data_IF_294020599675
#
_entry.id   IF_294020599675
#
_cell.length_a   1.000
_cell.length_b   1.000
_cell.length_c   1.000
_cell.angle_alpha   90.00
_cell.angle_beta   90.00
_cell.angle_gamma   90.00
#
_symmetry.space_group_name_H-M   'P 1'
#
loop_
_entity.id
_entity.type
_entity.pdbx_description
1 polymer ?
#
# COMPACT_ATOMS: atom_id res chain seq x y z
N UNK A 1 21.12 13.02 -16.78
CA UNK A 1 20.69 11.62 -16.80
C UNK A 1 21.00 11.44 -18.48
N UNK A 2 21.57 9.99 -18.54
CA UNK A 2 22.07 9.41 -19.77
C UNK A 2 21.19 8.36 -20.23
N UNK A 3 21.44 7.74 -21.50
CA UNK A 3 20.62 6.61 -22.42
C UNK A 3 21.41 6.07 -23.25
N UNK A 4 21.49 5.00 -22.96
CA UNK A 4 21.76 4.02 -24.17
C UNK A 4 21.28 2.48 -24.70
N UNK A 5 20.73 2.41 -25.82
CA UNK A 5 20.43 0.90 -26.25
C UNK A 5 21.58 0.18 -26.28
N UNK A 6 21.54 -1.29 -25.66
CA UNK A 6 22.59 -2.46 -25.76
C UNK A 6 21.87 -3.88 -25.76
N UNK A 7 23.23 -4.47 -26.03
CA UNK A 7 22.14 -6.05 -26.08
C UNK A 7 22.34 -6.46 -24.92
N UNK A 8 21.47 -7.25 -24.08
CA UNK A 8 21.39 -8.06 -22.72
C UNK A 8 21.75 -9.60 -23.48
N UNK A 9 22.94 -9.94 -22.48
CA UNK A 9 22.85 -10.89 -22.88
C UNK A 9 22.17 -11.95 -22.12
N UNK A 10 21.53 -11.88 -21.09
CA UNK A 10 20.96 -12.84 -19.77
C UNK A 10 19.30 -12.55 -20.71
N UNK A 11 19.05 -11.56 -20.97
CA UNK A 11 17.29 -11.36 -21.63
C UNK A 11 17.66 -11.86 -23.61
N UNK A 12 18.88 -12.18 -23.73
CA UNK A 12 18.74 -12.05 -25.64
C UNK A 12 18.74 -11.37 -26.60
N UNK A 13 18.39 -9.96 -26.03
CA UNK A 13 17.26 -9.14 -26.44
C UNK A 13 17.90 -7.54 -26.43
N UNK A 14 17.78 -6.72 -27.05
CA UNK A 14 18.29 -5.24 -27.08
C UNK A 14 17.48 -4.69 -25.78
N UNK A 15 17.70 -3.71 -24.79
CA UNK A 15 17.10 -3.12 -23.72
C UNK A 15 18.00 -1.53 -24.09
N UNK A 16 17.29 -0.50 -23.44
CA UNK A 16 17.68 0.58 -23.16
C UNK A 16 17.90 0.64 -21.50
N UNK A 17 19.10 1.20 -21.64
CA UNK A 17 19.95 1.94 -20.21
C UNK A 17 19.48 3.44 -20.00
N UNK A 18 19.32 3.08 -18.54
CA UNK A 18 18.70 4.60 -18.16
C UNK A 18 19.71 5.14 -17.15
N UNK A 19 21.54 5.95 -17.46
CA UNK A 19 22.04 5.62 -15.99
C UNK A 19 21.82 7.43 -15.21
N UNK A 20 21.83 7.43 -13.95
CA UNK A 20 21.47 8.56 -13.38
C UNK A 20 22.67 8.77 -12.14
N UNK A 21 23.05 9.93 -11.89
CA UNK A 21 23.83 10.52 -11.15
C UNK A 21 23.37 11.46 -10.32
N UNK A 22 22.84 10.91 -8.81
CA UNK A 22 22.44 11.20 -7.81
C UNK A 22 23.60 11.84 -6.64
N UNK A 23 23.30 13.14 -6.83
CA UNK A 23 24.48 13.87 -6.04
C UNK A 23 23.64 15.08 -4.99
N UNK A 24 22.58 14.61 -4.45
CA UNK A 24 22.04 14.92 -3.46
C UNK A 24 22.94 15.15 -1.80
N UNK A 25 23.74 13.87 -2.00
CA UNK A 25 25.23 14.22 -1.03
C UNK A 25 26.63 14.89 -1.82
N UNK A 26 27.12 16.36 -1.77
CA UNK A 26 27.88 16.38 -2.17
C UNK A 26 29.36 15.37 -1.99
N UNK A 27 29.18 14.51 -1.10
CA UNK A 27 30.18 13.87 -0.21
C UNK A 27 30.31 12.04 -1.18
N UNK A 28 28.78 12.13 -1.20
CA UNK A 28 29.22 10.30 -1.85
C UNK A 28 27.70 10.72 -3.55
N UNK A 29 28.29 10.48 -4.64
CA UNK A 29 28.06 10.39 -5.66
C UNK A 29 27.56 8.84 -5.92
N UNK A 30 26.36 8.75 -5.58
CA UNK A 30 25.60 7.91 -6.25
C UNK A 30 24.89 7.22 -7.75
N UNK A 31 25.33 6.21 -8.09
CA UNK A 31 25.23 5.99 -9.35
C UNK A 31 24.28 4.59 -9.82
N UNK A 32 23.32 5.11 -10.41
CA UNK A 32 22.14 4.40 -10.58
C UNK A 32 22.24 3.92 -11.95
N UNK A 33 21.98 2.79 -12.36
CA UNK A 33 21.65 2.14 -13.22
C UNK A 33 20.09 1.44 -13.30
N UNK A 34 19.36 2.05 -14.25
CA UNK A 34 18.14 1.29 -14.51
C UNK A 34 17.95 0.68 -16.03
N UNK A 35 17.20 0.21 -16.49
CA UNK A 35 17.01 -0.29 -17.73
C UNK A 35 15.32 -0.77 -17.98
N UNK A 36 15.28 -1.02 -19.21
CA UNK A 36 13.88 -1.19 -19.76
C UNK A 36 14.06 -2.10 -20.89
N UNK A 37 13.34 -3.49 -20.90
CA UNK A 37 13.09 -3.99 -22.39
C UNK A 37 12.42 -3.48 -23.52
N UNK A 38 11.47 -2.43 -23.25
CA UNK A 38 11.25 -1.62 -24.05
C UNK A 38 12.31 -0.38 -24.32
N UNK A 39 12.70 -0.70 -25.79
CA UNK A 39 13.36 0.65 -26.57
C UNK A 39 13.08 1.55 -26.47
N UNK A 40 12.09 1.83 -26.91
CA UNK A 40 11.25 3.39 -26.64
C UNK A 40 11.20 4.31 -25.79
N UNK A 41 10.70 3.76 -24.74
CA UNK A 41 10.52 4.50 -23.17
C UNK A 41 11.57 5.41 -23.07
N UNK A 42 11.15 6.61 -22.80
CA UNK A 42 12.65 7.83 -22.55
C UNK A 42 12.76 7.28 -20.92
N UNK A 43 13.97 8.23 -20.55
CA UNK A 43 15.06 7.42 -19.25
C UNK A 43 14.31 7.84 -18.31
N UNK A 44 13.32 9.32 -18.34
CA UNK A 44 12.41 10.32 -17.24
C UNK A 44 11.36 8.96 -16.66
N UNK A 45 10.75 8.15 -17.75
CA UNK A 45 9.38 7.02 -17.64
C UNK A 45 10.23 6.13 -17.02
N UNK A 46 11.34 5.68 -17.35
CA UNK A 46 12.15 3.85 -17.30
C UNK A 46 12.38 4.85 -15.26
N UNK A 47 12.78 5.90 -15.02
CA UNK A 47 12.83 5.84 -13.58
C UNK A 47 11.53 6.41 -13.09
N UNK A 48 10.56 6.88 -13.05
CA UNK A 48 9.38 6.92 -12.76
C UNK A 48 8.35 5.28 -12.52
N UNK A 49 8.36 4.77 -13.51
CA UNK A 49 7.92 2.93 -13.29
C UNK A 49 9.02 2.59 -12.17
N UNK A 50 10.52 2.62 -12.56
CA UNK A 50 11.15 2.36 -11.06
C UNK A 50 11.08 2.83 -9.65
N UNK A 51 10.42 4.08 -9.85
CA UNK A 51 10.03 4.48 -8.80
C UNK A 51 8.54 4.44 -7.84
N UNK A 52 7.26 4.07 -9.46
CA UNK A 52 6.64 3.12 -9.09
C UNK A 52 6.01 1.92 -8.36
N UNK A 53 7.40 1.35 -8.71
CA UNK A 53 7.97 -0.27 -8.34
C UNK A 53 8.09 -0.12 -6.74
N UNK A 54 8.27 0.64 -6.03
CA UNK A 54 8.25 0.78 -4.30
C UNK A 54 6.99 0.67 -3.71
N UNK A 55 5.33 0.87 -4.57
CA UNK A 55 4.06 0.87 -4.02
C UNK A 55 4.07 -1.06 -3.42
N UNK A 56 4.54 -1.97 -4.14
CA UNK A 56 4.25 -3.20 -4.13
C UNK A 56 4.84 -3.86 -2.34
N UNK A 57 5.84 -2.78 -2.17
CA UNK A 57 6.48 -3.33 -1.02
C UNK A 57 5.68 -2.61 0.24
N UNK A 58 4.88 -1.47 0.28
CA UNK A 58 3.55 -1.53 0.89
C UNK A 58 2.78 -2.36 1.13
N UNK A 59 2.31 -2.93 0.16
CA UNK A 59 1.39 -4.12 0.00
C UNK A 59 1.95 -5.07 0.83
N UNK A 60 2.89 -5.78 0.55
CA UNK A 60 3.63 -6.75 1.80
C UNK A 60 3.92 -6.47 3.30
N UNK A 61 3.93 -5.25 3.23
CA UNK A 61 4.89 -4.41 4.56
C UNK A 61 2.62 -4.77 5.49
N UNK A 62 1.89 -4.02 4.76
CA UNK A 62 0.61 -4.22 5.63
C UNK A 62 0.38 -5.38 5.39
N UNK A 63 0.20 -6.65 4.66
CA UNK A 63 -0.16 -7.60 4.48
C UNK A 63 0.34 -8.72 5.58
N UNK A 64 1.98 -8.32 5.91
CA UNK A 64 2.46 -9.26 7.01
C UNK A 64 2.10 -8.27 8.41
N UNK A 65 2.06 -7.02 8.59
CA UNK A 65 1.64 -6.37 9.63
C UNK A 65 0.23 -6.84 9.91
N UNK A 66 -0.64 -6.53 9.22
CA UNK A 66 -2.34 -6.09 9.62
C UNK A 66 -3.00 -7.76 8.90
N UNK A 67 -2.68 -8.65 8.18
CA UNK A 67 -3.35 -9.51 7.90
C UNK A 67 -3.23 -10.92 7.93
N UNK A 68 -1.76 -10.66 9.28
CA UNK A 68 -1.13 -12.32 8.81
C UNK A 68 -0.54 -13.19 7.45
N UNK A 69 0.23 -12.20 6.62
CA UNK A 69 0.56 -13.04 5.41
C UNK A 69 1.39 -14.01 6.04
N UNK A 70 1.83 -14.06 6.99
CA UNK A 70 3.79 -14.64 7.52
C UNK A 70 2.92 -15.61 8.59
N UNK A 71 1.55 -15.28 9.34
CA UNK A 71 0.91 -16.13 10.69
C UNK A 71 0.95 -17.81 10.06
N UNK A 72 0.94 -17.96 8.93
CA UNK A 72 -0.02 -19.54 8.47
C UNK A 72 1.32 -20.44 8.94
N UNK A 73 1.28 -21.81 9.64
CA UNK A 73 1.85 -22.45 9.85
C UNK A 73 1.35 -23.74 9.14
N UNK A 74 0.78 -24.10 8.13
CA UNK A 74 0.23 -24.95 7.29
C UNK A 74 1.34 -25.92 6.80
N UNK A 75 1.53 -27.19 6.47
CA UNK A 75 2.36 -28.08 5.90
C UNK A 75 1.78 -28.11 4.55
N UNK A 76 0.82 -27.75 4.39
CA UNK A 76 -0.45 -27.99 3.16
C UNK A 76 0.20 -26.80 2.31
N UNK A 77 0.26 -27.40 0.55
CA UNK A 77 0.76 -26.59 -0.36
C UNK A 77 -0.69 -25.33 -0.39
N UNK A 78 -2.02 -26.71 -0.09
CA UNK A 78 -3.36 -25.90 -0.81
C UNK A 78 -3.51 -24.37 0.27
N UNK A 79 -3.53 -25.21 1.39
CA UNK A 79 -3.64 -24.43 2.82
C UNK A 79 -2.90 -23.44 2.83
N UNK A 80 -1.63 -23.09 2.69
CA UNK A 80 -0.76 -22.16 2.48
C UNK A 80 -1.32 -21.21 1.52
N UNK A 81 -1.42 -21.79 -0.11
CA UNK A 81 -1.69 -21.17 -1.09
C UNK A 81 -3.00 -19.91 -1.16
N UNK A 82 -4.42 -20.73 -0.04
CA UNK A 82 -5.41 -20.33 0.55
C UNK A 82 -5.75 -19.15 1.44
N UNK A 83 -4.17 -19.48 2.36
CA UNK A 83 -4.29 -18.14 3.36
C UNK A 83 -3.58 -17.24 2.82
N UNK A 84 -2.55 -17.01 2.09
CA UNK A 84 -1.94 -16.35 1.63
C UNK A 84 -2.87 -15.08 0.36
N UNK A 85 -3.35 -15.60 -0.46
CA UNK A 85 -4.58 -15.36 -0.95
C UNK A 85 -5.50 -14.49 -0.49
N UNK A 86 -6.44 -15.50 0.85
CA UNK A 86 -6.86 -14.81 1.85
C UNK A 86 -6.29 -13.44 2.73
N UNK A 87 -5.24 -13.47 3.19
CA UNK A 87 -4.33 -12.37 3.66
C UNK A 87 -4.66 -11.46 2.76
N UNK A 88 -3.65 -11.48 1.32
CA UNK A 88 -3.90 -10.29 0.59
C UNK A 88 -5.38 -9.76 0.23
N UNK A 89 -6.31 -10.78 0.25
CA UNK A 89 -7.11 -9.84 -0.53
C UNK A 89 -8.14 -9.37 0.86
N UNK A 90 -8.06 -9.68 2.25
CA UNK A 90 -8.63 -8.93 3.09
C UNK A 90 -7.87 -7.54 3.33
N UNK A 91 -6.33 -7.34 2.78
CA UNK A 91 -5.98 -6.05 2.85
C UNK A 91 -6.71 -5.46 0.90
N UNK A 92 -6.81 -6.12 0.04
CA UNK A 92 -7.57 -5.18 -0.84
C UNK A 92 -8.76 -4.61 -1.06
N UNK A 93 -9.36 -5.76 0.33
CA UNK A 93 -10.77 -5.51 0.93
C UNK A 93 -11.32 -3.91 1.38
N UNK A 94 -9.86 -3.89 2.02
CA UNK A 94 -9.81 -2.96 3.07
C UNK A 94 -9.76 -1.57 2.41
N UNK A 95 -8.87 -1.89 1.60
CA UNK A 95 -8.39 -0.57 0.51
C UNK A 95 -9.40 -0.31 -0.27
N UNK A 96 -10.32 -1.36 -1.04
CA UNK A 96 -11.17 -1.06 -1.80
C UNK A 96 -12.35 -0.49 -1.50
N UNK A 97 -12.75 -0.33 -0.02
CA UNK A 97 -13.68 0.61 1.04
C UNK A 97 -13.43 1.85 1.32
N UNK A 98 -11.46 1.71 1.99
CA UNK A 98 -11.49 3.08 2.22
C UNK A 98 -11.54 3.72 0.86
N UNK A 99 -11.13 3.28 -0.49
CA UNK A 99 -11.52 4.49 -1.74
C UNK A 99 -12.61 5.07 -1.77
N UNK A 100 -13.75 3.81 -1.63
CA UNK A 100 -15.42 4.07 -1.93
C UNK A 100 -15.71 5.60 -0.89
N UNK A 101 -15.05 5.55 0.32
CA UNK A 101 -15.86 6.28 1.27
C UNK A 101 -14.64 7.56 0.77
N UNK A 102 -13.72 7.54 0.32
CA UNK A 102 -13.31 9.07 -0.17
C UNK A 102 -13.60 10.15 -1.02
N UNK A 103 -14.14 10.77 -0.07
CA UNK A 103 -14.84 11.93 -1.09
C UNK A 103 -14.32 13.00 -0.87
N UNK A 104 -12.76 13.42 -0.72
CA UNK A 104 -11.86 14.72 -0.24
C UNK A 104 -11.49 14.97 -1.80
N UNK A 105 -11.45 16.21 -2.48
CA UNK A 105 -10.69 16.61 -3.38
C UNK A 105 -9.32 16.07 -3.56
N UNK A 106 -8.35 16.38 -2.31
CA UNK A 106 -7.07 15.56 -1.97
C UNK A 106 -6.97 13.89 -2.46
N UNK A 107 -5.57 13.94 -3.02
CA UNK A 107 -5.30 12.39 -3.34
C UNK A 107 -5.35 11.10 -2.10
N UNK A 108 -5.88 10.84 -2.62
CA UNK A 108 -6.19 8.90 -1.78
C UNK A 108 -4.69 8.69 -0.86
N UNK A 109 -4.79 8.62 -0.17
CA UNK A 109 -3.89 8.11 1.02
C UNK A 109 -3.92 7.38 1.38
N UNK A 110 -3.34 5.85 2.08
CA UNK A 110 -4.44 4.42 2.86
C UNK A 110 -3.30 4.12 3.46
N UNK A 111 -3.88 4.15 4.57
CA UNK A 111 -2.70 3.33 5.77
C UNK A 111 -3.51 2.73 6.76
N UNK A 112 -3.52 1.35 6.06
CA UNK A 112 -3.72 0.23 7.20
C UNK A 112 -4.15 0.12 8.08
N UNK A 113 -3.20 1.31 9.27
CA UNK A 113 -2.89 1.10 10.54
C UNK A 113 -4.49 2.01 10.93
N UNK A 114 -4.61 2.92 10.19
CA UNK A 114 -5.80 3.96 10.21
C UNK A 114 -6.78 3.08 10.45
N UNK A 115 -7.21 2.54 9.17
CA UNK A 115 -7.92 1.74 8.61
C UNK A 115 -8.69 0.76 9.91
N UNK A 116 -7.65 -0.04 10.37
CA UNK A 116 -8.07 -0.52 11.10
C UNK A 116 -8.07 -0.05 12.92
N UNK A 117 -7.81 1.09 12.91
CA UNK A 117 -8.56 1.52 14.10
C UNK A 117 -9.66 1.84 13.93
N UNK A 118 -9.65 2.76 12.71
CA UNK A 118 -11.14 2.91 12.49
C UNK A 118 -12.24 1.97 12.69
N UNK A 119 -12.02 0.79 12.27
CA UNK A 119 -12.62 -0.17 12.61
C UNK A 119 -13.00 -0.68 13.94
N UNK A 120 -11.75 -0.67 14.65
CA UNK A 120 -11.57 -1.18 15.99
C UNK A 120 -12.76 0.33 17.10
N UNK A 121 -12.62 1.32 16.81
CA UNK A 121 -13.27 2.02 17.34
C UNK A 121 -15.12 2.15 17.05
N UNK A 122 -15.16 1.41 15.90
CA UNK A 122 -16.57 1.52 15.68
C UNK A 122 -16.89 0.53 16.51
N UNK A 123 -16.52 -0.65 15.78
CA UNK A 123 -16.85 -1.69 17.05
C UNK A 123 -16.87 -1.69 18.49
N UNK A 124 -16.10 -0.55 19.00
CA UNK A 124 -16.04 -0.66 20.69
C UNK A 124 -17.10 0.31 21.29
N UNK A 125 -17.07 1.49 19.67
CA UNK A 125 -18.27 2.37 19.97
C UNK A 125 -19.92 1.30 20.49
N UNK A 126 -20.41 0.41 18.98
CA UNK A 126 -21.27 -0.40 19.23
C UNK A 126 -21.18 -1.42 20.17
N UNK A 127 -20.08 -2.05 20.95
CA UNK A 127 -20.21 -2.36 22.01
C UNK A 127 -20.99 -1.93 23.28
N UNK A 128 -20.31 -0.55 23.05
CA UNK A 128 -20.80 0.60 24.51
C UNK A 128 -22.41 1.07 24.34
N UNK A 129 -22.46 0.92 22.91
CA UNK A 129 -23.84 1.34 23.08
C UNK A 129 -24.53 0.07 22.84
N UNK A 130 -24.66 -1.02 22.72
CA UNK A 130 -25.27 -2.34 23.38
C UNK A 130 -25.18 -2.36 24.59
N UNK A 131 -24.08 -2.38 25.43
CA UNK A 131 -23.62 -2.99 26.89
C UNK A 131 -24.78 -2.01 27.70
N UNK A 132 -24.29 -0.88 27.49
CA UNK A 132 -24.78 0.42 28.46
C UNK A 132 -26.71 0.64 27.66
N UNK A 133 -27.18 -0.01 26.91
CA UNK A 133 -28.35 0.12 26.41
C UNK A 133 -28.87 1.46 26.02
N UNK A 134 -27.92 1.95 24.96
CA UNK A 134 -28.23 3.56 24.93
C UNK A 134 -28.80 3.54 23.67
N UNK A 135 -29.74 4.44 23.20
CA UNK A 135 -30.05 4.52 21.78
C UNK A 135 -29.34 4.65 20.77
N UNK A 136 -28.92 3.34 19.66
CA UNK A 136 -27.90 3.47 18.42
C UNK A 136 -28.54 4.29 17.51
N UNK A 137 -29.60 4.98 17.53
CA UNK A 137 -30.54 5.51 16.24
C UNK A 137 -29.61 6.85 16.20
N UNK A 138 -29.98 7.48 17.33
CA UNK A 138 -29.83 9.03 17.91
C UNK A 138 -27.86 9.25 18.07
N UNK A 139 -27.08 8.32 18.75
CA UNK A 139 -25.95 8.33 18.91
C UNK A 139 -25.02 7.90 17.37
N UNK A 140 -25.64 7.24 16.64
CA UNK A 140 -24.90 6.79 15.35
C UNK A 140 -25.55 8.33 14.46
N UNK A 141 -26.77 8.48 14.50
CA UNK A 141 -26.67 9.71 13.85
C UNK A 141 -25.99 11.37 14.20
N UNK A 142 -25.51 11.27 15.18
CA UNK A 142 -24.84 12.63 15.56
C UNK A 142 -23.59 12.79 14.70
N UNK A 143 -23.42 14.43 14.47
CA UNK A 143 -21.86 14.38 13.82
C UNK A 143 -20.61 13.91 13.83
N UNK A 144 -20.85 14.00 15.08
CA UNK A 144 -19.44 14.17 15.72
C UNK A 144 -18.90 12.17 16.12
N UNK A 145 -20.08 11.46 15.47
CA UNK A 145 -19.86 9.94 15.39
C UNK A 145 -18.75 9.22 15.01
N UNK A 146 -18.20 9.97 13.32
CA UNK A 146 -17.50 9.80 13.03
C UNK A 146 -15.97 10.37 13.33
N UNK A 147 -15.91 11.31 14.27
CA UNK A 147 -14.64 12.36 14.65
C UNK A 147 -14.40 11.03 16.11
N UNK A 148 -15.26 10.46 16.77
CA UNK A 148 -14.91 9.06 17.55
C UNK A 148 -14.46 7.97 17.02
N UNK A 149 -15.25 7.92 15.46
CA UNK A 149 -14.56 6.38 14.69
C UNK A 149 -12.92 6.90 14.49
N UNK A 150 -12.59 7.55 13.62
CA UNK A 150 -11.35 8.60 13.30
C UNK A 150 -10.28 8.48 14.70
N UNK A 151 -10.58 8.62 15.70
CA UNK A 151 -10.25 9.06 17.31
C UNK A 151 -8.62 8.09 17.12
N UNK A 152 -7.41 8.75 17.32
CA UNK A 152 -6.12 7.83 17.06
C UNK A 152 -5.69 7.54 15.61
N UNK A 153 -6.38 7.72 14.72
CA UNK A 153 -5.85 8.03 13.41
C UNK A 153 -4.48 8.56 12.66
N UNK A 154 -3.58 7.82 11.73
CA UNK A 154 -2.28 9.09 11.64
C UNK A 154 -3.00 9.96 10.44
N UNK A 155 -2.79 11.13 10.58
CA UNK A 155 -2.67 12.55 10.02
C UNK A 155 -1.69 11.96 8.78
N UNK A 156 -2.11 12.32 7.76
CA UNK A 156 -1.65 12.71 6.69
C UNK A 156 -2.00 13.90 5.67
#
# INVERSE_FOLDING_TARGET
>A
MYTVIVWSLSLKRKVRLAYLLDCRDPKRIARILLFSTDIHLDASDILDFYKARFQIEFIFRDAKQFTGLTDCQARDFTKLDFHFNASLMALNLAKFEACQLHQSPKPFVFSMASFKRMALNRHLLERFISLLELDSTSIKSHPRFQDLCSYGTIAY
#
